data_IF_290842798352
#
_entry.id   IF_290842798352
#
_cell.length_a   1.000
_cell.length_b   1.000
_cell.length_c   1.000
_cell.angle_alpha   90.00
_cell.angle_beta   90.00
_cell.angle_gamma   90.00
#
_symmetry.space_group_name_H-M   'P 1'
#
loop_
_entity.id
_entity.type
_entity.pdbx_description
1 polymer ?
#
# COMPACT_ATOMS: atom_id res chain seq x y z
N UNK A 1 10.15 -13.34 60.16
CA UNK A 1 9.67 -11.90 59.68
C UNK A 1 10.26 -11.35 58.82
N UNK A 2 11.55 -11.53 58.36
CA UNK A 2 12.23 -10.77 57.44
C UNK A 2 11.71 -11.60 55.60
N UNK A 3 11.28 -12.15 55.63
CA UNK A 3 11.01 -12.95 54.29
C UNK A 3 9.50 -11.97 54.31
N UNK A 4 8.73 -11.83 54.94
CA UNK A 4 7.19 -11.18 54.90
C UNK A 4 7.63 -9.72 54.48
N UNK A 5 8.80 -9.23 55.04
CA UNK A 5 8.95 -7.61 55.06
C UNK A 5 9.56 -7.57 53.61
N UNK A 6 10.54 -8.38 53.11
CA UNK A 6 11.04 -8.36 51.50
C UNK A 6 9.79 -8.76 50.35
N UNK A 7 8.89 -9.03 50.88
CA UNK A 7 7.70 -9.10 49.86
C UNK A 7 6.88 -7.95 49.80
N UNK A 8 6.74 -7.45 50.53
CA UNK A 8 5.87 -5.73 51.42
C UNK A 8 6.62 -5.02 50.40
N UNK A 9 8.34 -5.15 50.76
CA UNK A 9 8.67 -3.72 50.54
C UNK A 9 8.88 -3.75 48.98
N UNK A 10 8.92 -5.37 48.55
CA UNK A 10 8.99 -5.69 46.63
C UNK A 10 7.20 -5.36 45.87
N UNK A 11 6.42 -5.00 46.92
CA UNK A 11 4.94 -4.91 46.12
C UNK A 11 5.04 -3.16 46.51
N UNK A 12 5.72 -2.68 47.60
CA UNK A 12 5.17 -1.00 47.43
C UNK A 12 6.52 -0.60 46.49
N UNK A 13 7.41 -1.11 46.34
CA UNK A 13 8.31 -0.34 45.07
C UNK A 13 7.65 -0.55 43.37
N UNK A 14 6.96 -2.14 43.71
CA UNK A 14 6.59 -2.02 42.26
C UNK A 14 5.33 -1.27 41.69
N UNK A 15 4.26 -1.02 43.32
CA UNK A 15 3.58 0.20 43.14
C UNK A 15 3.71 1.44 42.62
N UNK A 16 4.86 2.06 43.73
CA UNK A 16 5.60 3.17 43.32
C UNK A 16 6.39 3.16 41.76
N UNK A 17 6.50 2.30 41.31
CA UNK A 17 7.03 2.26 39.59
C UNK A 17 5.44 2.50 38.75
N UNK A 18 4.61 1.81 39.12
CA UNK A 18 3.07 1.97 38.51
C UNK A 18 2.71 2.87 38.45
N UNK A 19 2.67 3.71 39.81
CA UNK A 19 1.75 5.11 39.89
C UNK A 19 3.01 6.60 39.50
N UNK A 20 4.05 6.37 39.36
CA UNK A 20 5.01 7.37 38.64
C UNK A 20 4.69 7.36 37.14
N UNK A 21 3.92 8.15 36.99
CA UNK A 21 4.15 8.26 35.32
C UNK A 21 5.17 9.16 35.22
N UNK A 22 6.67 8.80 34.29
CA UNK A 22 7.28 9.92 34.57
C UNK A 22 6.93 10.97 33.79
N UNK A 23 6.97 12.37 33.93
CA UNK A 23 7.11 13.29 32.97
C UNK A 23 7.10 13.37 31.73
N UNK A 24 6.78 13.36 30.76
CA UNK A 24 7.41 13.44 29.18
C UNK A 24 7.95 14.95 29.39
N UNK A 25 9.40 14.59 29.24
CA UNK A 25 10.34 16.04 29.23
C UNK A 25 10.90 16.06 27.97
N UNK A 26 10.73 15.62 26.77
CA UNK A 26 10.65 15.21 25.71
C UNK A 26 10.23 15.31 24.83
N UNK A 27 10.38 15.56 23.25
CA UNK A 27 9.16 15.80 21.83
C UNK A 27 9.28 14.74 21.75
N UNK A 28 8.44 14.00 21.00
CA UNK A 28 8.13 12.82 20.57
C UNK A 28 9.02 12.56 19.13
N UNK A 29 9.81 11.78 19.10
CA UNK A 29 10.97 11.33 17.86
C UNK A 29 11.22 9.79 17.43
N UNK A 30 11.28 9.47 17.12
CA UNK A 30 11.69 8.25 16.05
C UNK A 30 12.58 7.62 17.58
N UNK A 31 12.33 6.12 17.30
CA UNK A 31 13.44 4.91 17.99
C UNK A 31 14.66 5.12 17.58
N UNK A 32 15.77 5.39 18.44
CA UNK A 32 16.81 5.55 18.03
C UNK A 32 17.41 3.95 17.57
N UNK A 33 16.49 2.97 17.07
CA UNK A 33 16.98 1.65 16.82
C UNK A 33 16.06 1.36 15.67
N UNK A 34 15.21 2.17 15.22
CA UNK A 34 14.70 2.18 13.90
C UNK A 34 16.05 2.25 12.76
N UNK A 35 15.90 1.23 11.92
CA UNK A 35 17.18 2.01 10.85
C UNK A 35 16.32 2.46 9.83
N UNK A 36 14.90 2.42 9.90
CA UNK A 36 14.55 2.66 8.53
C UNK A 36 13.76 4.53 8.61
N UNK A 37 13.53 5.15 9.98
CA UNK A 37 12.99 6.29 10.40
C UNK A 37 11.92 6.83 9.09
N UNK A 38 11.44 5.35 9.09
CA UNK A 38 10.37 5.91 7.64
C UNK A 38 9.29 7.26 7.85
N UNK A 39 8.96 7.91 7.12
CA UNK A 39 8.00 9.34 7.14
C UNK A 39 7.57 9.54 5.68
N UNK A 40 6.22 8.78 5.84
CA UNK A 40 5.60 9.25 4.52
C UNK A 40 5.24 10.59 4.70
N UNK A 41 5.21 11.55 5.66
CA UNK A 41 4.88 12.56 5.44
C UNK A 41 5.76 13.48 4.02
N UNK A 42 7.05 12.91 4.31
CA UNK A 42 8.17 13.78 3.13
C UNK A 42 7.82 12.94 1.87
N UNK A 43 7.14 11.81 1.41
CA UNK A 43 6.49 11.32 0.17
C UNK A 43 6.07 12.26 -0.62
N UNK A 44 6.47 13.15 -1.32
CA UNK A 44 5.30 13.95 -1.95
C UNK A 44 4.39 13.28 -3.03
N UNK A 45 3.23 13.31 -3.16
CA UNK A 45 2.03 13.01 -4.03
C UNK A 45 1.31 14.48 -3.80
N UNK A 46 1.45 14.78 -5.47
CA UNK A 46 0.67 15.81 -5.59
C UNK A 46 -0.38 16.10 -5.31
N UNK A 47 -1.28 15.28 -5.82
CA UNK A 47 -2.91 15.39 -5.05
C UNK A 47 -2.98 15.37 -3.18
N UNK A 48 -1.89 15.45 -2.76
CA UNK A 48 -1.99 15.66 -1.25
C UNK A 48 -1.60 16.73 -0.79
N UNK A 49 -1.01 17.70 -1.57
CA UNK A 49 -0.50 19.22 -1.34
C UNK A 49 -1.41 20.40 -0.64
N UNK A 50 -2.47 19.95 -1.36
CA UNK A 50 -3.47 21.34 -0.96
C UNK A 50 -4.61 20.29 -0.26
N UNK A 51 -4.73 18.99 0.31
CA UNK A 51 -5.30 18.39 1.10
C UNK A 51 -4.89 18.84 2.77
N UNK A 52 -5.90 19.41 3.96
CA UNK A 52 -5.64 19.19 5.17
C UNK A 52 -5.39 17.97 5.84
N UNK A 53 -3.89 17.65 6.26
CA UNK A 53 -3.31 16.37 6.67
C UNK A 53 -2.58 16.78 7.90
N UNK A 54 -1.96 16.10 9.12
CA UNK A 54 -1.00 16.05 9.57
C UNK A 54 0.00 15.15 10.01
N UNK A 55 1.16 15.18 9.84
CA UNK A 55 1.97 14.09 10.52
C UNK A 55 1.72 13.59 11.41
N UNK A 56 1.50 11.55 11.96
CA UNK A 56 1.30 11.06 13.09
C UNK A 56 2.65 10.14 13.12
N UNK A 57 2.98 10.31 14.34
CA UNK A 57 3.68 9.23 14.87
C UNK A 57 3.44 8.26 14.87
N UNK A 58 3.42 6.92 14.80
CA UNK A 58 2.97 5.44 15.15
C UNK A 58 3.84 4.98 16.33
N UNK A 59 2.60 5.42 18.00
CA UNK A 59 3.86 4.45 18.75
C UNK A 59 3.55 2.81 18.84
N UNK A 60 4.50 2.05 19.97
CA UNK A 60 4.48 0.69 20.01
C UNK A 60 3.11 -0.01 20.46
N UNK A 61 1.93 0.52 20.84
CA UNK A 61 0.87 -0.09 20.67
C UNK A 61 -0.49 0.29 19.93
N UNK A 62 0.13 1.58 18.72
CA UNK A 62 -0.87 2.04 17.83
C UNK A 62 -1.09 1.06 16.92
N UNK A 63 -1.89 0.90 16.56
CA UNK A 63 -3.07 -0.21 14.82
C UNK A 63 -3.55 1.10 14.31
N UNK A 64 -3.84 0.66 13.26
CA UNK A 64 -4.86 1.65 12.00
C UNK A 64 -5.74 1.75 12.80
N UNK A 65 -6.57 0.02 13.18
CA UNK A 65 -7.74 0.04 14.10
C UNK A 65 -7.31 0.92 15.16
N UNK A 66 -6.82 0.55 15.81
CA UNK A 66 -6.87 1.22 16.95
C UNK A 66 -7.01 2.79 17.13
N UNK A 67 -6.51 3.47 16.37
CA UNK A 67 -6.16 4.94 15.71
C UNK A 67 -7.58 5.53 14.89
N UNK A 68 -8.44 4.89 13.89
CA UNK A 68 -9.21 5.07 13.67
C UNK A 68 -10.69 4.25 13.27
N UNK A 69 -10.65 3.43 14.03
CA UNK A 69 -11.94 2.23 14.06
C UNK A 69 -12.20 1.76 12.99
N UNK A 70 -13.25 1.95 12.23
CA UNK A 70 -13.83 1.62 11.21
C UNK A 70 -13.78 2.69 9.89
N UNK A 71 -12.31 3.85 10.23
CA UNK A 71 -11.80 4.43 8.91
C UNK A 71 -10.48 4.01 8.96
N UNK A 72 -9.64 3.16 9.79
CA UNK A 72 -8.34 2.45 9.17
C UNK A 72 -8.18 2.27 8.24
N UNK A 73 -8.92 1.53 7.10
CA UNK A 73 -8.76 1.51 5.48
C UNK A 73 -8.69 2.64 5.20
N UNK A 74 -9.58 3.74 5.51
CA UNK A 74 -9.50 4.57 4.37
C UNK A 74 -8.46 5.93 4.97
N UNK A 75 -7.75 5.55 5.73
CA UNK A 75 -6.58 6.17 6.51
C UNK A 75 -5.11 5.23 5.89
N UNK A 76 -5.16 3.83 5.88
CA UNK A 76 -4.28 3.27 5.13
C UNK A 76 -4.24 3.41 3.49
N UNK A 77 -5.62 3.49 2.61
CA UNK A 77 -5.47 3.94 1.42
C UNK A 77 -4.95 5.02 1.36
N UNK A 78 -5.27 6.54 1.73
CA UNK A 78 -4.36 7.63 1.68
C UNK A 78 -3.17 7.59 2.03
N UNK A 79 -2.51 6.92 2.69
CA UNK A 79 -1.37 6.48 2.61
C UNK A 79 -0.56 5.79 1.59
N UNK A 80 -1.47 4.97 1.03
CA UNK A 80 -0.94 3.70 0.21
C UNK A 80 -0.38 2.72 1.33
N UNK A 81 -0.43 2.93 2.33
CA UNK A 81 -0.10 1.58 2.73
C UNK A 81 -0.76 0.34 3.44
N UNK A 82 -0.34 -1.22 3.80
CA UNK A 82 -1.04 -1.70 4.57
C UNK A 82 -0.91 -1.89 6.38
N UNK A 83 -1.61 -2.77 6.74
CA UNK A 83 -1.46 -3.11 8.37
C UNK A 83 -0.07 -3.43 8.47
N UNK A 84 0.82 -4.41 8.05
CA UNK A 84 2.19 -5.46 8.39
C UNK A 84 3.18 -4.47 8.04
N UNK A 85 3.02 -3.22 6.76
CA UNK A 85 3.65 -1.69 6.84
C UNK A 85 3.08 -0.81 7.66
N UNK A 86 2.25 -0.76 8.67
CA UNK A 86 2.48 0.37 9.80
C UNK A 86 2.91 -0.14 11.07
N UNK A 87 3.90 0.17 11.67
CA UNK A 87 4.47 -0.22 12.44
C UNK A 87 4.98 1.23 13.48
N UNK A 88 5.84 0.78 14.22
CA UNK A 88 6.18 1.39 15.59
C UNK A 88 7.16 2.40 15.47
N UNK A 89 7.25 3.42 15.36
CA UNK A 89 8.75 4.56 14.96
C UNK A 89 8.13 4.89 13.77
N UNK A 90 7.27 4.45 12.44
CA UNK A 90 7.04 5.35 11.33
C UNK A 90 6.20 6.58 11.57
N UNK A 91 6.04 7.32 10.60
CA UNK A 91 5.15 8.70 10.47
C UNK A 91 4.12 8.10 9.46
N UNK A 92 3.33 8.55 9.74
CA UNK A 92 2.08 8.90 7.87
C UNK A 92 1.58 9.74 8.75
N UNK A 93 0.58 10.22 6.71
CA UNK A 93 0.13 11.31 6.89
C UNK A 93 -1.72 11.01 7.39
N UNK A 94 -2.18 11.75 8.53
CA UNK A 94 -3.66 11.72 8.58
C UNK A 94 -4.00 12.65 7.87
N UNK A 95 -5.45 12.43 7.58
CA UNK A 95 -6.32 13.94 7.21
C UNK A 95 -7.08 14.43 8.37
N UNK A 96 -7.40 15.56 8.60
CA UNK A 96 -7.91 16.13 9.38
C UNK A 96 -9.52 16.02 9.59
N UNK A 97 -9.98 15.87 8.51
CA UNK A 97 -11.30 15.51 8.10
C UNK A 97 -11.40 14.12 7.28
N UNK A 98 -12.00 12.80 8.23
CA UNK A 98 -11.87 11.87 7.73
C UNK A 98 -13.12 11.25 5.85
N UNK A 99 -13.46 12.77 6.21
CA UNK A 99 -14.45 12.52 4.57
C UNK A 99 -13.58 12.67 3.36
N UNK A 100 -12.19 13.61 3.17
CA UNK A 100 -11.40 13.49 2.67
C UNK A 100 -10.62 12.11 3.03
N UNK A 101 -10.44 11.36 3.17
CA UNK A 101 -10.01 9.60 3.30
C UNK A 101 -10.84 8.93 2.60
N UNK A 102 -12.36 9.00 2.80
CA UNK A 102 -13.03 8.50 2.64
C UNK A 102 -12.96 8.16 0.91
N UNK A 103 -13.53 10.33 0.46
CA UNK A 103 -13.54 9.58 -0.68
C UNK A 103 -12.53 10.10 -1.61
N UNK A 104 -11.06 9.48 -1.02
CA UNK A 104 -9.70 10.04 -2.00
C UNK A 104 -9.56 9.00 -2.69
N UNK A 105 -9.65 9.76 -4.24
CA UNK A 105 -8.82 9.20 -5.52
C UNK A 105 -8.21 10.22 -6.05
N UNK A 106 -6.83 10.32 -6.44
CA UNK A 106 -5.88 11.13 -7.00
C UNK A 106 -5.96 11.22 -8.95
N UNK A 107 -6.55 10.31 -8.86
CA UNK A 107 -7.58 9.64 -10.57
C UNK A 107 -8.38 10.44 -10.91
N UNK A 108 -8.29 11.31 -11.88
CA UNK A 108 -9.71 11.98 -12.99
C UNK A 108 -10.60 10.92 -12.45
N UNK A 109 -12.28 11.42 -12.68
CA UNK A 109 -13.08 11.25 -12.83
C UNK A 109 -13.62 10.26 -14.08
N UNK A 110 -12.98 11.14 -15.12
CA UNK A 110 -13.29 10.97 -16.41
C UNK A 110 -11.82 11.09 -17.37
N UNK A 111 -11.35 9.90 -17.99
CA UNK A 111 -9.95 9.87 -19.07
C UNK A 111 -10.33 9.52 -20.59
N UNK A 112 -10.23 10.96 -21.41
CA UNK A 112 -10.03 10.72 -22.54
C UNK A 112 -9.88 9.61 -23.47
N UNK A 113 -8.57 9.92 -23.45
CA UNK A 113 -7.70 8.70 -23.81
C UNK A 113 -8.36 7.06 -23.71
N UNK A 114 -9.07 6.71 -22.45
CA UNK A 114 -10.27 6.00 -22.80
C UNK A 114 -11.71 5.56 -22.90
N UNK A 115 -11.96 6.42 -23.53
CA UNK A 115 -12.99 6.21 -23.99
C UNK A 115 -13.29 5.20 -24.91
N UNK A 116 -12.36 5.09 -26.22
CA UNK A 116 -13.05 4.10 -27.03
C UNK A 116 -12.42 2.89 -26.84
N UNK A 117 -12.20 3.01 -25.36
CA UNK A 117 -12.08 1.14 -24.92
C UNK A 117 -13.36 0.79 -24.20
N UNK A 118 -13.63 -0.68 -24.03
CA UNK A 118 -14.49 -0.92 -23.17
C UNK A 118 -13.87 -1.35 -21.82
N UNK A 119 -12.78 -1.19 -21.48
CA UNK A 119 -11.67 -1.56 -20.58
C UNK A 119 -10.36 -0.68 -20.73
N UNK A 120 -10.10 -0.23 -19.53
CA UNK A 120 -8.52 0.50 -19.49
C UNK A 120 -8.40 0.76 -18.32
N UNK A 121 -7.09 0.35 -17.90
CA UNK A 121 -6.07 0.87 -16.75
C UNK A 121 -5.21 2.02 -16.81
N UNK A 122 -5.30 2.74 -15.79
CA UNK A 122 -4.52 3.64 -15.83
C UNK A 122 -3.72 3.94 -14.40
N UNK A 123 -2.51 3.89 -15.04
CA UNK A 123 -1.32 3.62 -13.74
C UNK A 123 -0.47 5.04 -13.91
N UNK A 124 -0.70 5.62 -12.65
CA UNK A 124 0.03 7.15 -12.14
C UNK A 124 1.35 6.55 -11.29
N UNK A 125 2.41 6.52 -11.50
CA UNK A 125 3.88 6.88 -10.65
C UNK A 125 3.98 7.45 -9.73
N UNK A 126 3.79 8.52 -10.00
CA UNK A 126 3.81 9.69 -9.46
C UNK A 126 2.60 9.96 -7.74
N UNK A 127 1.47 9.55 -8.02
CA UNK A 127 0.60 9.14 -7.46
C UNK A 127 0.78 7.94 -6.85
N UNK A 128 1.17 6.72 -6.94
CA UNK A 128 0.68 5.38 -6.41
C UNK A 128 -0.31 5.06 -6.67
N UNK A 129 -1.40 4.91 -7.95
CA UNK A 129 -2.23 4.70 -7.59
C UNK A 129 -2.87 4.01 -9.31
N UNK A 130 -3.53 3.09 -9.06
CA UNK A 130 -4.11 2.64 -10.32
C UNK A 130 -5.57 2.86 -10.34
N UNK A 131 -6.02 2.78 -11.48
CA UNK A 131 -7.61 3.48 -11.84
C UNK A 131 -8.32 2.29 -13.08
N UNK A 132 -9.48 1.43 -13.22
CA UNK A 132 -9.96 1.16 -13.62
C UNK A 132 -10.97 2.18 -14.34
N UNK A 133 -11.22 2.29 -15.52
CA UNK A 133 -11.93 2.69 -16.71
C UNK A 133 -12.43 2.06 -17.40
N UNK A 134 -14.37 2.53 -17.71
CA UNK A 134 -14.96 2.39 -18.92
C UNK A 134 -15.35 2.76 -19.52
N UNK A 135 -14.92 2.72 -21.04
CA UNK A 135 -15.47 3.84 -22.05
C UNK A 135 -15.17 5.18 -21.66
N UNK A 136 -14.05 5.75 -20.87
CA UNK A 136 -13.72 7.15 -20.52
C UNK A 136 -14.15 7.22 -18.73
N UNK A 137 -15.06 6.83 -18.34
CA UNK A 137 -15.47 6.91 -16.80
C UNK A 137 -14.56 6.05 -16.18
N UNK A 138 -14.20 6.49 -14.91
CA UNK A 138 -13.80 5.70 -13.33
C UNK A 138 -14.79 4.95 -12.65
N UNK A 139 -14.19 3.68 -12.66
CA UNK A 139 -15.25 2.82 -12.41
C UNK A 139 -14.62 2.48 -10.41
N UNK A 140 -13.55 2.20 -10.48
CA UNK A 140 -13.14 2.32 -8.94
C UNK A 140 -11.38 2.03 -9.48
N UNK A 141 -10.90 2.92 -7.99
CA UNK A 141 -9.48 3.01 -8.02
C UNK A 141 -8.81 2.77 -7.11
N UNK A 142 -7.69 2.69 -6.49
CA UNK A 142 -6.71 1.86 -5.43
C UNK A 142 -5.28 2.40 -5.61
N UNK A 143 -4.75 2.40 -4.24
CA UNK A 143 -3.33 2.32 -3.97
C UNK A 143 -2.16 1.28 -4.86
N UNK A 144 -1.19 1.87 -5.80
CA UNK A 144 -0.32 0.83 -6.09
C UNK A 144 0.83 1.22 -5.44
N UNK A 145 1.64 -0.23 -5.22
CA UNK A 145 3.46 -0.04 -5.80
C UNK A 145 4.12 -0.26 -6.78
N UNK A 146 4.63 0.87 -7.28
CA UNK A 146 5.65 0.38 -8.03
C UNK A 146 6.69 0.10 -8.22
N UNK A 147 7.21 -0.17 -9.27
CA UNK A 147 9.10 -0.14 -9.47
C UNK A 147 9.65 0.86 -8.53
N UNK A 148 10.62 0.32 -7.63
CA UNK A 148 11.54 1.15 -6.96
C UNK A 148 12.82 2.17 -7.84
N UNK A 149 13.37 2.98 -7.32
CA UNK A 149 14.25 3.66 -7.83
C UNK A 149 15.37 2.96 -8.03
N UNK A 150 15.66 2.73 -9.49
CA UNK A 150 16.59 1.63 -10.52
C UNK A 150 16.10 0.69 -11.38
N UNK A 151 15.16 0.62 -10.67
CA UNK A 151 13.76 -0.52 -11.40
C UNK A 151 12.15 -0.18 -11.86
N UNK A 152 12.34 0.77 -12.28
CA UNK A 152 11.30 1.82 -12.30
C UNK A 152 10.14 1.37 -13.19
N UNK A 153 8.96 1.21 -12.91
CA UNK A 153 7.82 0.75 -13.89
C UNK A 153 8.25 1.27 -15.35
N UNK A 154 7.93 0.56 -16.32
CA UNK A 154 7.97 1.14 -17.37
C UNK A 154 6.88 2.13 -17.54
N UNK A 155 7.10 3.19 -18.56
CA UNK A 155 6.07 4.16 -18.57
C UNK A 155 5.78 3.80 -20.52
N UNK A 156 4.30 4.54 -20.60
CA UNK A 156 3.79 4.20 -21.92
C UNK A 156 2.71 3.36 -21.80
N UNK A 157 1.97 2.88 -23.47
CA UNK A 157 1.05 2.05 -23.48
C UNK A 157 0.95 0.57 -23.63
N UNK A 158 0.53 -0.28 -23.12
CA UNK A 158 0.22 -1.39 -23.21
C UNK A 158 -0.42 -2.07 -23.02
N UNK A 159 -0.92 -3.55 -23.01
CA UNK A 159 -1.98 -4.16 -22.60
C UNK A 159 -1.70 -5.82 -22.00
N UNK A 160 -2.71 -6.12 -21.37
CA UNK A 160 -2.93 -7.44 -20.72
C UNK A 160 -2.67 -8.66 -21.64
N UNK A 161 -1.65 -9.34 -21.49
CA UNK A 161 -1.71 -10.41 -22.68
C UNK A 161 -1.66 -11.72 -22.08
N UNK A 162 -1.78 -11.85 -20.53
CA UNK A 162 -1.57 -13.28 -20.04
C UNK A 162 -2.60 -12.58 -18.16
N UNK A 163 -3.08 -13.55 -18.20
CA UNK A 163 -3.40 -14.10 -16.72
C UNK A 163 -2.94 -15.33 -15.36
N UNK A 164 -2.69 -14.41 -14.37
CA UNK A 164 -2.26 -16.30 -13.71
C UNK A 164 -2.74 -15.74 -12.22
N UNK A 165 -3.71 -16.36 -12.22
CA UNK A 165 -4.57 -16.67 -10.55
C UNK A 165 -3.81 -17.04 -9.69
N UNK A 166 -2.63 -17.78 -9.24
CA UNK A 166 -2.24 -18.35 -8.55
C UNK A 166 -0.44 -18.09 -8.75
N UNK A 167 -0.21 -17.15 -9.43
CA UNK A 167 1.14 -16.70 -10.35
C UNK A 167 2.05 -16.76 -8.84
N UNK A 168 3.46 -17.09 -8.85
CA UNK A 168 4.51 -17.08 -8.47
C UNK A 168 5.69 -16.27 -8.82
N UNK A 169 6.70 -15.45 -8.43
CA UNK A 169 7.90 -15.20 -8.56
C UNK A 169 8.87 -16.31 -9.04
N UNK A 170 9.11 -16.23 -10.29
CA UNK A 170 10.86 -16.73 -10.82
C UNK A 170 11.80 -16.49 -10.30
N UNK A 171 11.76 -15.00 -10.19
CA UNK A 171 13.36 -13.56 -9.38
C UNK A 171 13.41 -13.85 -7.87
N UNK A 172 12.29 -14.00 -7.43
CA UNK A 172 12.53 -12.98 -6.45
C UNK A 172 11.54 -13.97 -4.92
N UNK A 173 12.31 -14.15 -3.77
CA UNK A 173 11.92 -14.87 -3.21
C UNK A 173 11.31 -14.01 -2.19
N UNK A 174 10.53 -14.54 -0.92
CA UNK A 174 9.74 -13.50 0.71
C UNK A 174 11.11 -13.42 1.21
N UNK A 175 11.28 -12.56 2.09
CA UNK A 175 11.94 -11.88 3.14
C UNK A 175 13.14 -13.23 3.75
N UNK A 176 11.98 -13.87 4.50
CA UNK A 176 12.45 -15.09 5.11
C UNK A 176 13.25 -16.41 4.89
N UNK A 177 13.25 -16.19 2.99
CA UNK A 177 13.45 -16.81 1.91
C UNK A 177 13.02 -18.13 2.07
N UNK A 178 11.68 -18.21 2.42
CA UNK A 178 10.62 -19.65 2.76
C UNK A 178 10.27 -20.23 1.93
N UNK A 179 9.68 -19.23 0.96
CA UNK A 179 9.51 -19.52 -0.24
C UNK A 179 9.27 -18.58 -1.95
N UNK A 180 8.77 -19.00 -2.97
CA UNK A 180 9.21 -17.67 -3.90
C UNK A 180 7.99 -16.72 -3.87
N UNK A 181 8.08 -15.53 -4.29
CA UNK A 181 7.29 -14.41 -3.97
C UNK A 181 6.10 -14.94 -4.34
N UNK A 182 4.89 -15.03 -3.58
CA UNK A 182 3.59 -14.87 -4.07
C UNK A 182 3.01 -13.59 -5.01
N UNK A 183 2.46 -13.65 -6.11
CA UNK A 183 1.80 -12.78 -7.34
C UNK A 183 0.79 -13.33 -7.43
N UNK A 184 -0.39 -13.55 -6.68
CA UNK A 184 -1.85 -13.91 -6.76
C UNK A 184 -2.37 -12.92 -7.86
N UNK A 185 -3.57 -13.01 -8.52
CA UNK A 185 -4.07 -12.72 -9.31
C UNK A 185 -3.10 -11.68 -10.73
N UNK A 186 -2.01 -12.49 -10.74
CA UNK A 186 -1.18 -11.52 -11.69
C UNK A 186 -1.80 -11.16 -13.52
N UNK A 187 -1.45 -10.21 -13.84
CA UNK A 187 -1.84 -9.62 -15.15
C UNK A 187 -0.56 -9.43 -15.48
N UNK A 188 -0.39 -9.91 -16.89
CA UNK A 188 0.97 -9.87 -17.31
C UNK A 188 0.67 -7.76 -18.02
N UNK A 189 1.34 -7.31 -18.41
CA UNK A 189 1.06 -6.14 -19.54
C UNK A 189 2.55 -5.67 -20.16
N UNK A 190 3.52 -6.20 -19.88
CA UNK A 190 4.65 -6.48 -20.56
C UNK A 190 5.96 -7.21 -20.47
N UNK A 191 6.88 -7.24 -21.52
CA UNK A 191 7.75 -8.05 -21.28
C UNK A 191 9.19 -7.18 -22.08
N UNK A 192 9.93 -6.78 -21.32
CA UNK A 192 11.33 -6.13 -21.91
C UNK A 192 12.11 -7.34 -22.27
N UNK A 193 13.32 -6.58 -23.07
CA UNK A 193 14.14 -6.63 -23.95
C UNK A 193 15.09 -8.12 -23.35
N UNK A 194 14.90 -8.18 -21.84
CA UNK A 194 15.49 -9.63 -21.64
C UNK A 194 14.71 -10.49 -20.78
N UNK A 195 13.04 -10.43 -21.69
CA UNK A 195 12.18 -11.67 -21.46
C UNK A 195 12.01 -11.49 -19.88
N UNK A 196 12.05 -10.34 -19.42
CA UNK A 196 11.50 -10.51 -18.01
C UNK A 196 10.08 -9.94 -18.05
N UNK A 197 8.87 -10.54 -17.46
CA UNK A 197 7.47 -10.15 -17.63
C UNK A 197 7.11 -9.12 -16.51
N UNK A 198 6.23 -8.15 -16.49
CA UNK A 198 5.87 -6.79 -15.76
C UNK A 198 4.58 -7.28 -15.47
N UNK A 199 4.12 -7.51 -14.33
CA UNK A 199 2.88 -8.24 -14.19
C UNK A 199 2.05 -6.85 -13.28
N UNK A 200 0.63 -6.67 -13.10
CA UNK A 200 0.17 -6.57 -12.28
C UNK A 200 -0.69 -7.06 -10.83
N UNK A 201 0.37 -7.08 -10.44
CA UNK A 201 -0.51 -8.47 -8.67
C UNK A 201 -0.88 -8.37 -7.57
N UNK A 202 -1.35 -8.74 -6.51
CA UNK A 202 -1.29 -8.89 -5.32
C UNK A 202 0.33 -8.80 -4.66
N UNK A 203 0.47 -8.15 -3.49
CA UNK A 203 1.47 -7.68 -2.81
C UNK A 203 1.27 -6.80 -1.64
N UNK A 204 2.32 -6.44 -0.84
CA UNK A 204 2.41 -5.73 0.50
C UNK A 204 2.36 -4.59 -0.33
N UNK A 205 2.08 -3.36 0.65
CA UNK A 205 2.04 -1.65 0.32
C UNK A 205 2.45 -1.41 1.44
N UNK A 206 4.05 -0.53 0.86
CA UNK A 206 5.00 0.31 2.08
C UNK A 206 4.51 1.51 2.30
N UNK A 207 4.05 2.45 1.08
CA UNK A 207 3.42 3.59 1.09
C UNK A 207 4.53 4.35 0.63
N UNK A 208 5.10 3.70 -0.62
CA UNK A 208 6.01 3.93 -1.52
C UNK A 208 6.26 3.02 -2.68
N UNK A 209 7.04 3.26 -4.11
CA UNK A 209 7.18 2.51 -4.85
C UNK A 209 8.04 1.38 -4.04
N UNK A 210 8.24 0.31 -4.40
CA UNK A 210 9.32 -0.54 -3.60
C UNK A 210 8.45 -2.15 -4.64
N UNK A 211 8.45 -2.49 -5.81
CA UNK A 211 8.67 -3.66 -6.60
C UNK A 211 10.11 -3.69 -7.85
N UNK A 212 10.19 -4.12 -8.26
CA UNK A 212 11.60 -4.50 -9.11
C UNK A 212 10.77 -4.26 -10.69
N UNK A 213 9.80 -3.85 -10.65
CA UNK A 213 8.93 -3.22 -12.07
C UNK A 213 7.69 -3.27 -11.98
N UNK A 214 6.62 -4.68 -11.33
CA UNK A 214 5.70 -4.96 -11.61
C UNK A 214 4.71 -4.00 -10.40
N UNK A 215 3.45 -3.95 -11.03
CA UNK A 215 2.76 -2.56 -10.31
C UNK A 215 1.54 -4.26 -9.32
N UNK A 216 1.48 -3.67 -7.86
CA UNK A 216 1.18 -4.57 -7.08
C UNK A 216 0.25 -3.68 -5.92
N UNK A 217 -1.11 -4.40 -5.95
CA UNK A 217 -2.37 -4.31 -4.88
C UNK A 217 -2.49 -4.77 -3.67
N UNK A 218 -3.32 -4.48 -2.94
CA UNK A 218 -3.25 -4.58 -1.58
C UNK A 218 -4.20 -6.57 -1.72
N UNK A 219 -3.38 -6.90 -1.14
CA UNK A 219 -3.75 -8.22 -1.02
C UNK A 219 -3.62 -9.01 0.40
N UNK A 220 -4.83 -8.56 0.89
CA UNK A 220 -4.97 -9.15 3.02
C UNK A 220 -4.78 -10.90 2.88
N UNK A 221 -5.98 -11.17 2.04
CA UNK A 221 -6.01 -12.83 1.87
C UNK A 221 -3.97 -13.99 1.55
N UNK A 222 -3.41 -13.34 0.52
CA UNK A 222 -2.24 -13.64 -0.04
C UNK A 222 -1.36 -13.22 1.38
N UNK A 223 -1.57 -11.84 2.29
CA UNK A 223 -0.73 -11.70 3.16
C UNK A 223 -1.26 -12.48 4.55
N UNK A 224 -2.08 -12.84 4.61
CA UNK A 224 -2.51 -14.09 5.17
C UNK A 224 -1.95 -15.46 5.21
N UNK A 225 -1.98 -15.59 4.10
CA UNK A 225 -1.77 -17.29 3.56
C UNK A 225 0.01 -17.17 3.98
N UNK A 226 0.70 -16.04 3.44
CA UNK A 226 1.78 -16.03 3.66
C UNK A 226 2.55 -15.93 4.77
N UNK A 227 2.11 -15.00 5.61
CA UNK A 227 2.76 -14.18 6.88
C UNK A 227 1.37 -14.29 7.80
N UNK A 228 0.31 -15.05 8.10
CA UNK A 228 -0.15 -15.53 9.08
C UNK A 228 -1.33 -14.56 9.28
N UNK A 229 -0.69 -13.10 8.99
CA UNK A 229 -1.86 -11.75 9.00
C UNK A 229 -2.25 -11.15 7.88
N UNK A 230 -3.62 -10.64 8.04
CA UNK A 230 -4.48 -10.39 9.41
C UNK A 230 -4.88 -11.51 9.75
N UNK A 231 -5.37 -12.16 10.83
CA UNK A 231 -6.49 -12.91 10.93
C UNK A 231 -7.57 -12.70 10.69
N UNK A 232 -7.94 -11.97 9.97
CA UNK A 232 -9.54 -11.70 9.30
C UNK A 232 -9.24 -10.38 7.89
N UNK A 233 -9.06 -11.02 6.91
CA UNK A 233 -8.71 -10.53 5.94
C UNK A 233 -9.99 -10.02 5.47
N UNK A 234 -10.10 -8.42 4.87
CA UNK A 234 -10.96 -8.06 4.33
C UNK A 234 -11.00 -6.85 3.20
N UNK A 235 -9.22 -6.65 2.88
CA UNK A 235 -9.35 -6.10 1.83
C UNK A 235 -8.15 -7.24 0.35
N UNK A 236 -8.74 -6.84 -0.95
CA UNK A 236 -9.01 -7.38 -1.89
C UNK A 236 -8.68 -6.84 -3.05
N UNK A 237 -7.93 -6.00 -3.23
CA UNK A 237 -7.49 -5.06 -4.58
C UNK A 237 -7.04 -5.32 -5.77
N UNK A 238 -6.20 -6.43 -5.55
CA UNK A 238 -5.57 -7.60 -6.35
C UNK A 238 -7.00 -8.16 -6.97
N UNK A 239 -7.10 -9.12 -6.66
CA UNK A 239 -8.47 -9.71 -6.75
C UNK A 239 -9.43 -8.82 -7.46
N UNK A 240 -9.79 -7.75 -6.73
CA UNK A 240 -11.39 -6.83 -7.22
C UNK A 240 -10.77 -6.30 -9.32
N UNK A 241 -9.83 -5.98 -9.29
CA UNK A 241 -9.05 -5.42 -10.12
C UNK A 241 -8.89 -6.88 -11.44
N UNK A 242 -8.50 -7.89 -10.89
CA UNK A 242 -8.27 -9.42 -11.42
C UNK A 242 -9.46 -9.71 -11.93
N UNK A 243 -10.58 -9.83 -11.52
CA UNK A 243 -11.69 -10.04 -12.05
C UNK A 243 -12.58 -9.13 -13.12
N UNK A 244 -12.18 -8.20 -12.75
CA UNK A 244 -12.47 -6.91 -13.35
C UNK A 244 -12.11 -6.87 -14.57
N UNK A 245 -11.10 -7.14 -15.07
CA UNK A 245 -10.29 -6.82 -16.15
C UNK A 245 -10.03 -8.06 -16.71
N UNK A 246 -9.50 -9.37 -16.52
CA UNK A 246 -9.81 -10.56 -16.93
C UNK A 246 -10.37 -11.45 -16.30
N UNK A 247 -11.07 -11.54 -15.72
CA UNK A 247 -12.07 -12.49 -15.16
C UNK A 247 -12.79 -13.37 -15.82
N UNK A 248 -13.56 -14.29 -15.70
CA UNK A 248 -14.29 -15.38 -16.24
C UNK A 248 -15.32 -14.71 -17.11
N UNK A 249 -16.37 -13.52 -16.94
CA UNK A 249 -16.98 -12.96 -17.61
C UNK A 249 -16.51 -12.50 -18.56
N UNK A 250 -15.49 -12.14 -18.71
CA UNK A 250 -14.60 -11.74 -20.26
C UNK A 250 -14.04 -12.85 -21.25
N UNK A 251 -13.45 -13.39 -20.05
CA UNK A 251 -12.06 -14.61 -21.44
C UNK A 251 -12.69 -16.08 -20.45
N UNK A 252 -13.98 -16.52 -19.95
CA UNK A 252 -14.14 -17.67 -19.48
C UNK A 252 -13.41 -18.31 -18.61
N UNK A 253 -13.81 -19.50 -18.62
CA UNK A 253 -13.42 -20.16 -17.24
C UNK A 253 -11.49 -20.42 -16.64
N UNK A 254 -11.33 -19.68 -15.77
CA UNK A 254 -9.86 -19.52 -15.30
C UNK A 254 -9.25 -20.80 -14.81
N UNK A 255 -8.10 -21.06 -15.26
CA UNK A 255 -7.74 -22.41 -14.68
C UNK A 255 -6.94 -22.50 -13.41
N UNK A 256 -7.07 -21.33 -13.22
CA UNK A 256 -5.45 -20.58 -11.97
C UNK A 256 -4.58 -20.85 -12.39
N UNK A 257 -3.98 -21.06 -13.66
CA UNK A 257 -2.50 -21.06 -14.00
C UNK A 257 -2.13 -19.93 -14.88
N UNK A 258 -0.98 -19.96 -15.36
CA UNK A 258 -0.29 -19.33 -16.61
C UNK A 258 -1.45 -19.41 -17.96
N UNK A 259 -2.64 -18.42 -18.67
CA UNK A 259 -3.35 -18.53 -19.86
C UNK A 259 -3.00 -17.04 -20.73
N UNK A 260 -2.37 -17.54 -21.67
CA UNK A 260 -2.28 -16.08 -22.35
C UNK A 260 -3.57 -15.35 -22.72
N UNK A 261 -4.11 -14.11 -23.05
CA UNK A 261 -5.25 -13.45 -23.61
C UNK A 261 -5.00 -12.67 -24.55
N UNK A 262 -6.33 -12.88 -25.71
CA UNK A 262 -6.18 -11.99 -26.54
C UNK A 262 -6.93 -10.47 -26.16
N UNK A 263 -6.67 -9.28 -26.94
CA UNK A 263 -7.15 -8.38 -26.39
C UNK A 263 -7.56 -7.85 -24.97
N UNK A 264 -7.11 -8.50 -24.14
CA UNK A 264 -7.09 -7.95 -22.85
C UNK A 264 -7.23 -5.77 -22.35
N UNK A 265 -7.34 -5.74 -21.10
CA UNK A 265 -7.72 -3.87 -21.10
C UNK A 265 -5.92 -3.53 -21.86
N UNK A 266 -6.40 -2.17 -22.17
CA UNK A 266 -5.01 -1.42 -22.56
C UNK A 266 -4.67 -1.40 -20.95
N UNK A 267 -3.72 -1.27 -21.14
CA UNK A 267 -2.94 -0.30 -19.53
C UNK A 267 -1.59 0.85 -20.33
N UNK A 268 -1.94 2.01 -19.16
CA UNK A 268 -1.20 3.32 -19.53
C UNK A 268 -0.55 3.66 -18.25
N UNK A 269 1.06 3.51 -18.24
CA UNK A 269 1.68 4.20 -17.28
C UNK A 269 1.95 5.02 -17.98
N UNK A 270 2.01 6.23 -16.45
CA UNK A 270 2.15 7.57 -16.72
C UNK A 270 3.48 8.33 -15.46
N UNK A 271 3.71 9.35 -15.70
CA UNK A 271 4.49 9.98 -14.57
C UNK A 271 5.87 9.58 -14.10
N UNK A 272 6.26 9.51 -13.43
CA UNK A 272 7.71 9.51 -12.75
C UNK A 272 7.34 8.94 -11.02
N UNK A 273 8.93 8.30 -10.64
CA UNK A 273 8.57 7.67 -9.26
C UNK A 273 8.18 9.12 -8.27
N UNK A 274 7.42 8.90 -7.57
CA UNK A 274 7.34 10.23 -5.90
C UNK A 274 8.83 11.01 -5.53
N UNK A 275 8.63 11.92 -5.43
CA UNK A 275 9.96 12.94 -5.00
C UNK A 275 9.90 12.11 -3.46
N UNK A 276 11.14 12.34 -2.60
CA UNK A 276 11.10 12.00 -0.93
C UNK A 276 12.07 13.30 -0.80
N UNK A 277 11.16 14.18 0.15
CA UNK A 277 11.66 15.22 0.68
C UNK A 277 12.64 15.07 1.59
N UNK A 278 13.47 15.97 2.12
CA UNK A 278 14.32 16.08 2.96
C UNK A 278 13.95 16.46 4.28
N UNK A 279 12.82 16.87 4.08
CA UNK A 279 11.88 17.47 5.61
C UNK A 279 10.67 16.83 5.56
N UNK A 280 9.61 16.31 6.26
CA UNK A 280 8.26 16.52 6.12
C UNK A 280 7.78 17.69 5.36
N UNK A 281 6.36 17.49 4.98
CA UNK A 281 5.90 18.11 3.44
C UNK A 281 4.74 18.77 4.71
N UNK A 282 4.70 20.07 4.78
CA UNK A 282 3.62 20.69 5.28
C UNK A 282 2.54 20.80 4.47
N UNK A 283 0.88 20.81 4.69
CA UNK A 283 0.02 21.20 3.87
C UNK A 283 -0.15 22.73 4.05
N UNK A 284 -0.47 23.02 2.74
CA UNK A 284 -0.28 23.98 2.04
C UNK A 284 -1.91 24.70 2.86
N UNK A 285 -2.50 24.44 3.65
CA UNK A 285 -3.94 24.94 4.26
C UNK A 285 -3.79 25.45 5.87
N UNK A 286 -2.36 25.63 5.92
CA UNK A 286 -1.97 25.62 7.59
C UNK A 286 -1.75 27.17 7.45
N UNK A 287 -2.78 27.87 7.17
CA UNK A 287 -3.20 29.35 7.82
C UNK A 287 -4.34 29.82 7.43
N UNK A 288 -5.49 29.55 8.25
CA UNK A 288 -6.76 30.32 8.51
C UNK A 288 -6.99 29.88 9.92
#
# INVERSE_FOLDING_TARGET
MIRRLAVVVALIILAAIVVHEPNITAEPAASPLDPAKEDLSRVDYPSQRDLDWYPRFIRPNDTLESLFGDDWAHVARFNRIDRRHTYPGMTIKVPRDMEVARTYSPLPKEHEPARRYAKYILISLTEQWIGAYERGTLKFSMPAATGKKGNETPTGLFRIDARDRTHTSSLYQTDDKSAQYPMDYAMRFFIDKQNVGYWIHARDLPGKPASHGCVGLFDEPMQNRMYGTPGRPVLHDSKKLYDWAVGEADFGPDSGTLELIGNGPVVEVVGENPAYQPAPLRPMVATR
#
